data_IF_455712343249
#
_entry.id   IF_455712343249
#
_cell.length_a   1.000
_cell.length_b   1.000
_cell.length_c   1.000
_cell.angle_alpha   90.00
_cell.angle_beta   90.00
_cell.angle_gamma   90.00
#
_symmetry.space_group_name_H-M   'P 1'
#
loop_
_entity.id
_entity.type
_entity.pdbx_description
1 polymer ?
#
# COMPACT_ATOMS: atom_id res chain seq x y z
N UNK A 1 2.25 13.82 -0.41
CA UNK A 1 1.53 13.07 -1.38
C UNK A 1 0.13 12.92 -0.49
N UNK A 2 -0.94 12.69 -1.66
CA UNK A 2 -1.63 12.35 -1.21
C UNK A 2 -1.88 10.17 -1.15
N UNK A 3 -2.74 10.14 0.11
CA UNK A 3 -2.48 8.33 -0.29
C UNK A 3 -3.66 7.63 0.26
N UNK A 4 -3.40 6.60 -0.23
CA UNK A 4 -5.10 5.71 -0.16
C UNK A 4 -4.18 4.48 0.85
N UNK A 5 -5.06 3.61 1.90
CA UNK A 5 -4.28 2.74 2.65
C UNK A 5 -5.39 1.52 1.90
N UNK A 6 -4.71 0.48 2.24
CA UNK A 6 -5.52 -0.40 1.94
C UNK A 6 -5.19 -1.41 2.91
N UNK A 7 -5.88 -2.35 3.11
CA UNK A 7 -5.65 -3.23 4.61
C UNK A 7 -6.53 -4.37 4.31
N UNK A 8 -5.92 -5.99 4.26
CA UNK A 8 -6.08 -6.81 3.75
C UNK A 8 -5.88 -7.96 4.68
N UNK A 9 -7.52 -8.41 5.74
CA UNK A 9 -7.04 -9.34 6.95
C UNK A 9 -6.71 -10.49 5.85
N UNK A 10 -5.72 -11.37 6.44
CA UNK A 10 -5.22 -12.54 6.27
C UNK A 10 -4.64 -13.27 6.94
N UNK A 11 -5.76 -14.99 6.95
CA UNK A 11 -5.45 -15.89 7.81
C UNK A 11 -4.37 -16.36 9.14
N UNK A 12 -2.98 -15.91 7.90
CA UNK A 12 -1.50 -16.08 8.43
C UNK A 12 -0.59 -14.98 8.88
N UNK A 13 -1.15 -13.98 8.59
CA UNK A 13 -0.69 -13.10 9.41
C UNK A 13 -1.11 -12.15 10.64
N UNK A 14 -0.58 -11.65 11.29
CA UNK A 14 -0.54 -11.88 12.64
C UNK A 14 -1.23 -10.30 12.87
N UNK A 15 -1.40 -9.61 12.44
CA UNK A 15 -2.47 -8.00 12.38
C UNK A 15 -3.72 -8.52 11.86
N UNK A 16 -4.72 -7.80 12.39
CA UNK A 16 -5.98 -7.70 12.32
C UNK A 16 -6.15 -5.95 11.42
N UNK A 17 -7.20 -6.22 10.69
CA UNK A 17 -7.23 -5.05 9.89
C UNK A 17 -7.13 -3.60 10.74
N UNK A 18 -7.69 -3.38 11.89
CA UNK A 18 -7.56 -2.50 13.20
C UNK A 18 -6.36 -2.44 13.40
N UNK A 19 -5.48 -3.25 13.34
CA UNK A 19 -3.73 -3.13 13.93
C UNK A 19 -3.16 -2.73 12.63
N UNK A 20 -3.51 -3.36 11.28
CA UNK A 20 -3.05 -2.90 10.17
C UNK A 20 -3.46 -1.16 10.06
N UNK A 21 -4.45 -0.69 9.87
CA UNK A 21 -4.77 0.58 9.98
C UNK A 21 -4.20 1.31 10.75
N UNK A 22 -3.91 1.24 12.29
CA UNK A 22 -3.05 1.68 13.55
C UNK A 22 -1.78 1.88 13.07
N UNK A 23 -0.95 0.72 11.91
CA UNK A 23 0.19 1.00 11.60
C UNK A 23 0.19 1.93 10.37
N UNK A 24 -0.80 1.86 9.31
CA UNK A 24 -0.53 3.02 8.31
C UNK A 24 -0.81 4.42 9.29
N UNK A 25 -1.79 4.33 9.20
CA UNK A 25 -1.71 5.98 10.29
C UNK A 25 -1.02 6.54 10.66
N UNK A 26 -0.25 5.54 11.62
CA UNK A 26 0.91 6.22 12.14
C UNK A 26 2.15 6.93 11.03
N UNK A 27 1.98 5.83 10.27
CA UNK A 27 3.42 6.40 9.00
C UNK A 27 2.71 7.79 8.33
N UNK A 28 1.70 7.72 8.29
CA UNK A 28 1.04 8.65 7.30
C UNK A 28 0.88 10.21 8.32
N UNK A 29 0.66 9.93 9.11
CA UNK A 29 0.79 11.35 10.15
C UNK A 29 2.29 11.52 10.32
N UNK A 30 3.39 10.87 10.53
CA UNK A 30 4.52 11.27 10.52
C UNK A 30 5.30 11.75 9.16
N UNK A 31 4.69 11.01 7.80
CA UNK A 31 5.37 11.89 6.65
C UNK A 31 4.22 13.33 6.25
N UNK A 32 3.63 13.12 7.17
CA UNK A 32 2.33 14.30 6.67
C UNK A 32 1.38 14.26 5.63
N UNK A 33 1.26 12.55 5.12
CA UNK A 33 0.33 12.73 4.36
C UNK A 33 -1.23 12.24 4.49
N UNK A 34 -1.71 13.15 3.59
CA UNK A 34 -3.33 12.90 3.98
C UNK A 34 -3.66 11.54 3.62
N UNK A 35 -4.72 10.93 4.52
CA UNK A 35 -5.35 9.93 3.73
C UNK A 35 -6.56 10.49 2.61
N UNK A 36 -6.94 10.01 1.72
CA UNK A 36 -8.09 10.29 0.85
C UNK A 36 -9.05 9.62 1.01
N UNK A 37 -8.92 8.22 0.94
CA UNK A 37 -9.64 6.86 1.34
C UNK A 37 -8.50 5.57 2.09
N UNK A 38 -9.58 5.13 2.81
CA UNK A 38 -8.89 3.56 3.88
C UNK A 38 -10.26 2.74 2.83
N UNK A 39 -9.53 1.39 2.23
CA UNK A 39 -10.09 0.00 1.77
C UNK A 39 -9.73 -1.06 2.27
N UNK A 40 -10.80 -2.01 2.91
CA UNK A 40 -10.66 -3.10 3.54
C UNK A 40 -10.99 -4.15 2.72
N UNK A 41 -10.07 -5.43 2.64
CA UNK A 41 -10.93 -6.51 2.74
C UNK A 41 -10.82 -7.77 3.27
N UNK A 42 -11.79 -8.49 3.92
CA UNK A 42 -12.17 -9.31 4.77
C UNK A 42 -11.15 -10.95 4.66
N UNK A 43 -11.21 -11.27 5.84
CA UNK A 43 -10.73 -12.64 5.68
C UNK A 43 -11.29 -13.81 5.01
N UNK A 44 -10.59 -14.64 4.06
CA UNK A 44 -11.02 -15.35 3.00
C UNK A 44 -11.10 -14.80 1.87
N UNK A 45 -11.25 -13.27 1.13
CA UNK A 45 -10.81 -12.73 -0.04
C UNK A 45 -9.04 -12.94 -0.22
N UNK A 46 -8.66 -12.87 0.73
CA UNK A 46 -7.02 -13.09 0.19
C UNK A 46 -7.37 -14.10 -0.91
N UNK A 47 -8.03 -15.43 -0.94
CA UNK A 47 -7.89 -16.23 -1.95
C UNK A 47 -8.45 -15.74 -3.40
N UNK A 48 -8.96 -14.95 -3.19
CA UNK A 48 -8.99 -14.61 -4.35
C UNK A 48 -8.44 -13.71 -5.00
N UNK A 49 -8.42 -13.64 -6.86
CA UNK A 49 -7.77 -12.70 -7.26
C UNK A 49 -7.33 -11.51 -7.25
N UNK A 50 -6.14 -10.65 -7.21
CA UNK A 50 -5.96 -9.41 -6.30
C UNK A 50 -6.77 -9.07 -6.89
N UNK A 51 -7.13 -8.21 -8.29
CA UNK A 51 -8.19 -7.75 -8.80
C UNK A 51 -9.18 -7.67 -8.74
N UNK A 52 -9.99 -9.40 -8.06
CA UNK A 52 -11.12 -9.00 -7.58
C UNK A 52 -11.27 -8.85 -6.01
N UNK A 53 -10.45 -8.57 -5.24
CA UNK A 53 -11.07 -8.63 -3.85
C UNK A 53 -11.43 -7.06 -3.54
N UNK A 54 -12.63 -6.95 -2.75
CA UNK A 54 -13.14 -6.09 -1.88
C UNK A 54 -12.18 -4.65 -2.03
N UNK A 55 -12.33 -3.61 -2.72
CA UNK A 55 -11.47 -2.06 -2.54
C UNK A 55 -10.79 -2.41 -3.53
N UNK A 56 -10.43 -3.03 -4.45
CA UNK A 56 -9.71 -3.05 -5.62
C UNK A 56 -9.89 -1.96 -6.96
N UNK A 57 -11.29 -2.65 -6.88
CA UNK A 57 -12.32 -1.84 -7.73
C UNK A 57 -11.99 -0.01 -7.32
N UNK A 58 -11.88 0.37 -6.56
CA UNK A 58 -11.74 1.35 -5.88
C UNK A 58 -10.21 2.00 -6.05
N UNK A 59 -10.02 1.26 -5.52
CA UNK A 59 -8.33 1.59 -5.82
C UNK A 59 -7.82 1.90 -7.12
N UNK A 60 -8.47 1.40 -8.20
CA UNK A 60 -7.38 1.38 -9.61
C UNK A 60 -8.38 2.18 -10.12
N UNK A 61 -9.71 2.63 -9.52
CA UNK A 61 -10.45 3.89 -9.99
C UNK A 61 -10.22 5.04 -9.78
N UNK A 62 -9.61 5.19 -8.55
CA UNK A 62 -8.90 6.61 -7.91
C UNK A 62 -7.39 6.89 -7.90
N UNK A 63 -7.27 5.68 -8.44
CA UNK A 63 -5.47 5.70 -9.40
C UNK A 63 -5.41 5.94 -10.58
N UNK A 64 -6.66 5.77 -11.37
CA UNK A 64 -6.77 6.34 -12.98
C UNK A 64 -7.39 7.47 -12.74
N UNK A 65 -7.75 7.83 -12.15
CA UNK A 65 -8.48 9.34 -11.93
C UNK A 65 -7.18 10.82 -11.38
N UNK A 66 -6.29 9.78 -11.08
CA UNK A 66 -5.26 10.86 -9.91
C UNK A 66 -5.67 11.05 -9.12
N UNK A 67 -6.56 10.51 -8.41
CA UNK A 67 -6.96 11.34 -7.18
C UNK A 67 -5.93 11.00 -5.59
N UNK A 68 -5.18 10.04 -6.12
CA UNK A 68 -3.87 10.05 -4.52
C UNK A 68 -2.57 9.58 -5.68
N UNK A 69 -1.50 9.78 -5.29
CA UNK A 69 0.07 9.51 -5.37
C UNK A 69 0.76 8.55 -4.79
N UNK A 70 0.47 8.10 -3.24
CA UNK A 70 0.87 6.51 -2.97
C UNK A 70 -0.34 5.56 -2.73
N UNK A 71 0.28 4.52 -2.73
CA UNK A 71 -0.85 3.24 -1.69
C UNK A 71 0.04 2.97 -0.46
N UNK A 72 -0.64 2.98 0.55
CA UNK A 72 -0.19 2.82 1.30
C UNK A 72 -0.56 1.27 2.16
N UNK A 73 0.30 0.76 2.17
CA UNK A 73 -0.18 -0.99 3.13
C UNK A 73 0.82 -1.18 4.12
N UNK A 74 0.63 -1.91 5.20
CA UNK A 74 1.65 -2.80 6.29
C UNK A 74 2.94 -2.86 5.58
N UNK A 75 2.58 -4.05 4.67
CA UNK A 75 3.96 -4.65 3.59
C UNK A 75 3.15 -5.76 2.86
N UNK A 76 4.03 -6.23 2.16
CA UNK A 76 3.79 -6.62 1.29
C UNK A 76 3.22 -8.47 1.29
N UNK A 77 3.21 -8.94 2.39
CA UNK A 77 2.68 -9.53 2.78
C UNK A 77 1.62 -9.63 2.98
N UNK A 78 1.37 -8.63 3.63
CA UNK A 78 -0.86 -8.70 3.40
C UNK A 78 -1.10 -8.46 2.54
N UNK A 79 -0.84 -8.49 1.44
CA UNK A 79 -1.18 -8.58 0.38
C UNK A 79 -1.55 -9.57 -0.20
N UNK A 80 -1.09 -10.93 0.06
CA UNK A 80 -1.20 -12.26 0.06
C UNK A 80 -1.42 -12.33 -1.23
N UNK A 81 -0.53 -12.50 -2.59
CA UNK A 81 -0.93 -12.74 -3.32
C UNK A 81 0.40 -13.41 -4.30
N UNK A 82 0.42 -14.58 -4.98
CA UNK A 82 1.44 -14.80 -6.04
C UNK A 82 2.50 -13.37 -6.20
N UNK A 83 3.68 -13.91 -6.65
CA UNK A 83 4.08 -12.87 -7.10
C UNK A 83 4.18 -11.90 -8.45
N UNK A 84 3.95 -12.74 -9.46
CA UNK A 84 3.24 -12.26 -10.63
C UNK A 84 1.99 -11.08 -10.50
N UNK A 85 0.95 -11.41 -9.46
CA UNK A 85 0.03 -11.12 -9.03
C UNK A 85 0.64 -9.40 -8.88
N UNK A 86 1.27 -9.25 -7.77
CA UNK A 86 1.89 -8.04 -7.12
C UNK A 86 2.69 -7.45 -8.39
N UNK A 87 3.24 -7.99 -9.05
CA UNK A 87 4.38 -7.25 -9.74
C UNK A 87 3.49 -6.38 -11.16
N UNK A 88 2.39 -7.01 -11.28
CA UNK A 88 1.20 -6.46 -12.05
C UNK A 88 0.18 -5.44 -11.35
N UNK A 89 -0.13 -5.65 -10.21
CA UNK A 89 -0.97 -4.61 -9.63
C UNK A 89 0.18 -3.19 -9.62
N UNK A 90 2.08 -3.58 -9.19
CA UNK A 90 2.93 -2.49 -8.61
C UNK A 90 3.35 -1.84 -9.93
N UNK A 91 3.47 -2.08 -11.10
CA UNK A 91 3.41 -2.10 -12.47
C UNK A 91 2.37 -1.08 -12.71
N UNK A 92 0.97 -1.66 -13.05
CA UNK A 92 -0.10 -0.86 -12.78
C UNK A 92 -0.46 0.73 -12.64
N UNK A 93 0.04 0.58 -11.15
CA UNK A 93 -0.24 1.84 -10.16
C UNK A 93 0.61 2.43 -10.67
N UNK A 94 1.92 1.99 -10.90
CA UNK A 94 3.17 3.16 -11.51
C UNK A 94 2.51 3.60 -12.78
N UNK A 95 1.93 2.80 -13.53
CA UNK A 95 1.47 3.61 -14.67
C UNK A 95 0.81 4.87 -14.32
N UNK A 96 0.22 5.06 -13.52
CA UNK A 96 -1.15 5.65 -13.13
C UNK A 96 -0.14 7.00 -12.07
N UNK A 97 1.16 7.00 -12.19
CA UNK A 97 2.02 7.81 -11.02
C UNK A 97 2.02 7.09 -9.50
N UNK A 98 1.11 5.76 -9.24
CA UNK A 98 1.88 5.52 -8.08
C UNK A 98 2.45 4.57 -7.27
N UNK A 99 2.87 5.31 -6.25
CA UNK A 99 4.20 4.73 -5.26
C UNK A 99 3.49 3.67 -4.71
N UNK A 100 4.00 2.45 -4.03
CA UNK A 100 3.65 1.83 -3.33
C UNK A 100 4.27 1.95 -2.13
N UNK A 101 3.70 2.13 -0.76
CA UNK A 101 4.82 2.59 0.48
C UNK A 101 4.28 1.01 1.43
N UNK A 102 5.33 0.10 2.49
CA UNK A 102 5.00 -0.24 3.02
C UNK A 102 5.00 0.66 4.69
N UNK A 103 4.54 0.48 5.19
CA UNK A 103 3.86 1.54 6.51
C UNK A 103 4.72 0.86 7.67
N UNK A 104 5.14 -0.60 7.93
CA UNK A 104 5.58 -1.42 9.00
C UNK A 104 7.12 -0.95 9.00
N UNK A 105 7.89 -0.98 7.88
CA UNK A 105 9.38 -0.88 7.62
C UNK A 105 9.66 0.35 7.17
N UNK A 106 8.92 0.95 6.49
CA UNK A 106 9.10 2.16 6.26
C UNK A 106 9.86 2.28 5.01
N UNK A 107 8.95 1.28 3.57
CA UNK A 107 10.24 0.94 2.66
C UNK A 107 8.96 0.69 1.52
N UNK A 108 9.41 1.62 0.39
CA UNK A 108 9.15 1.51 -0.91
C UNK A 108 9.15 0.01 -1.50
N UNK A 109 7.90 -0.33 -2.10
CA UNK A 109 7.38 -1.34 -2.31
C UNK A 109 7.43 -1.15 -3.79
N UNK A 110 8.14 -1.46 -4.87
CA UNK A 110 8.21 -1.46 -6.23
C UNK A 110 8.47 -2.99 -7.02
N UNK A 111 8.15 -2.51 -8.26
CA UNK A 111 8.36 -3.89 -9.11
C UNK A 111 9.84 -4.25 -9.27
N UNK A 112 9.44 -6.11 -9.61
CA UNK A 112 10.96 -6.65 -9.31
C UNK A 112 11.23 -6.57 -8.15
N UNK A 113 10.78 -6.84 -6.68
CA UNK A 113 11.02 -6.72 -5.26
C UNK A 113 12.11 -5.92 -4.83
N UNK A 114 12.16 -5.23 -5.87
CA UNK A 114 13.01 -3.92 -5.34
C UNK A 114 12.92 -2.95 -3.85
N UNK A 115 13.99 -2.78 -2.86
CA UNK A 115 13.56 -1.86 -2.57
C UNK A 115 14.41 -0.35 -2.76
N UNK A 116 13.27 0.53 -2.63
CA UNK A 116 13.60 1.94 -2.56
C UNK A 116 14.77 2.53 -1.33
N UNK A 117 15.23 3.27 -1.47
CA UNK A 117 16.01 3.82 -0.93
C UNK A 117 15.70 5.34 -0.19
N UNK A 118 15.15 6.40 -1.51
CA UNK A 118 14.61 7.30 -1.60
C UNK A 118 14.27 7.83 -3.03
N UNK A 119 12.82 8.09 -2.97
CA UNK A 119 12.82 8.54 -4.28
C UNK A 119 12.99 10.03 -4.62
N UNK A 120 13.32 10.63 -5.75
CA UNK A 120 14.20 11.89 -5.92
C UNK A 120 12.82 13.28 -5.50
N UNK A 121 13.22 13.93 -5.28
CA UNK A 121 12.41 14.62 -4.03
C UNK A 121 11.99 14.42 -3.10
N UNK A 122 12.19 13.32 -2.45
CA UNK A 122 11.66 13.05 -1.30
C UNK A 122 12.86 13.02 -0.03
N UNK A 123 11.51 13.16 1.12
CA UNK A 123 12.53 13.93 2.17
C UNK A 123 13.23 13.30 3.18
N UNK A 124 14.43 13.10 2.82
CA UNK A 124 15.30 11.54 3.58
C UNK A 124 15.30 11.97 5.21
N UNK A 125 14.80 12.98 5.96
CA UNK A 125 14.59 13.43 7.29
C UNK A 125 13.48 12.73 7.76
N UNK A 126 12.19 13.13 6.56
CA UNK A 126 10.79 12.32 7.13
C UNK A 126 10.98 11.09 7.00
N UNK A 127 11.50 10.36 5.79
CA UNK A 127 11.81 8.88 5.77
C UNK A 127 12.62 8.33 6.81
N UNK A 128 13.68 8.98 7.45
CA UNK A 128 14.43 8.29 8.64
C UNK A 128 13.39 8.22 9.57
N UNK A 129 12.97 9.38 9.80
CA UNK A 129 12.15 9.17 11.16
C UNK A 129 10.77 8.25 11.11
N UNK A 130 10.70 7.37 10.07
CA UNK A 130 9.58 6.62 10.22
C UNK A 130 10.35 5.00 10.71
N UNK A 131 11.58 4.98 10.66
CA UNK A 131 12.53 3.76 10.87
C UNK A 131 12.67 3.92 12.59
#
# INVERSE_FOLDING_TARGET
MKAICFMQEVKECDLTIREQMLVCRRALRKLRWPCVLELFAQAGTEEQPLSLRPGMVELLHAAANGEADVLVVVDAAHLYCGRPELEGLLASLLHYGIHTFGAKDGNWIEPGGRRWMVLPGYDEEVWNGLR
#
